data_IF_476078308875
#
_entry.id   IF_476078308875
#
_cell.length_a   1.000
_cell.length_b   1.000
_cell.length_c   1.000
_cell.angle_alpha   90.00
_cell.angle_beta   90.00
_cell.angle_gamma   90.00
#
_symmetry.space_group_name_H-M   'P 1'
#
loop_
_entity.id
_entity.type
_entity.pdbx_description
1 polymer ?
#
# COMPACT_ATOMS: atom_id res chain seq x y z
N UNK A 1 -33.00 44.94 -12.38
CA UNK A 1 -32.82 43.19 -12.04
C UNK A 1 -31.73 42.40 -11.97
N UNK A 2 -31.72 42.61 -10.91
CA UNK A 2 -30.61 42.14 -9.57
C UNK A 2 -31.21 40.60 -9.19
N UNK A 3 -30.49 39.24 -9.41
CA UNK A 3 -30.86 38.20 -8.83
C UNK A 3 -29.98 38.22 -8.20
N UNK A 4 -30.13 38.28 -6.50
CA UNK A 4 -29.35 37.65 -5.35
C UNK A 4 -29.52 36.30 -5.29
N UNK A 5 -28.26 35.78 -4.70
CA UNK A 5 -28.62 34.14 -4.60
C UNK A 5 -27.79 34.71 -2.58
N UNK A 6 -28.48 34.26 -2.32
CA UNK A 6 -27.74 33.98 -0.05
C UNK A 6 -26.68 33.03 0.09
N UNK A 7 -25.55 33.33 -0.17
CA UNK A 7 -24.18 32.63 0.34
C UNK A 7 -24.69 32.66 1.59
N UNK A 8 -24.39 30.78 2.44
CA UNK A 8 -24.73 30.83 3.51
C UNK A 8 -23.60 30.62 4.55
N UNK A 9 -23.44 31.85 5.73
CA UNK A 9 -22.66 31.88 6.53
C UNK A 9 -22.29 30.91 7.41
N UNK A 10 -21.47 29.91 7.36
CA UNK A 10 -21.00 28.73 8.44
C UNK A 10 -20.48 30.13 9.16
N UNK A 11 -21.28 29.17 10.59
CA UNK A 11 -20.61 30.01 11.98
C UNK A 11 -19.44 28.95 12.54
N UNK A 12 -18.28 29.76 11.68
CA UNK A 12 -16.93 29.17 12.66
C UNK A 12 -17.06 28.93 14.27
N UNK A 13 -16.84 28.32 15.12
CA UNK A 13 -16.42 28.32 16.30
C UNK A 13 -15.17 28.31 17.10
N UNK A 14 -14.64 29.91 16.72
CA UNK A 14 -13.74 30.01 16.92
C UNK A 14 -13.96 30.61 18.42
N UNK A 15 -12.98 30.17 19.30
CA UNK A 15 -12.59 30.09 20.62
C UNK A 15 -12.32 31.81 20.83
N UNK A 16 -12.34 32.51 21.90
CA UNK A 16 -13.15 33.63 22.11
C UNK A 16 -11.55 33.71 23.09
N UNK A 17 -10.35 34.52 22.55
CA UNK A 17 -9.52 34.61 23.47
C UNK A 17 -9.28 35.58 24.66
N UNK A 18 -9.02 34.91 25.76
CA UNK A 18 -8.67 35.67 26.70
C UNK A 18 -7.84 36.86 26.91
N UNK A 19 -8.54 37.78 26.68
CA UNK A 19 -8.00 39.61 26.97
C UNK A 19 -9.58 40.50 27.04
N UNK A 20 -10.59 39.86 28.08
CA UNK A 20 -11.44 41.26 28.24
C UNK A 20 -11.79 40.97 29.80
N UNK A 21 -11.55 42.28 30.48
CA UNK A 21 -11.77 42.53 31.77
C UNK A 21 -12.76 42.55 31.83
N UNK A 22 -13.82 41.69 32.19
CA UNK A 22 -15.09 41.60 32.88
C UNK A 22 -14.55 40.17 34.30
N UNK A 23 -15.18 40.80 35.41
CA UNK A 23 -14.83 40.45 36.83
C UNK A 23 -15.42 39.22 36.39
N UNK A 24 -14.63 38.10 37.08
CA UNK A 24 -15.41 36.79 37.11
C UNK A 24 -16.11 36.90 37.97
N UNK A 25 -17.47 36.25 37.84
CA UNK A 25 -18.63 36.34 38.36
C UNK A 25 -18.18 35.49 39.75
N UNK A 26 -18.16 36.23 40.45
CA UNK A 26 -17.62 35.86 41.99
C UNK A 26 -18.68 34.64 42.15
N UNK A 27 -18.21 33.26 43.08
CA UNK A 27 -18.89 32.44 43.56
C UNK A 27 -19.98 33.40 44.66
N UNK A 28 -21.21 32.73 44.71
CA UNK A 28 -22.32 34.00 45.48
C UNK A 28 -21.43 33.71 46.79
N UNK A 29 -21.63 34.84 47.51
CA UNK A 29 -21.31 35.18 48.82
C UNK A 29 -21.58 33.43 49.70
N UNK A 30 -20.45 32.67 50.38
CA UNK A 30 -20.47 32.28 50.86
C UNK A 30 -21.52 32.27 52.35
N UNK A 31 -22.52 31.91 52.50
CA UNK A 31 -23.41 32.32 53.71
C UNK A 31 -22.81 32.27 54.59
N UNK A 32 -23.26 33.31 55.06
CA UNK A 32 -22.68 33.98 56.67
C UNK A 32 -22.46 33.21 57.69
N UNK A 33 -23.97 32.39 58.07
CA UNK A 33 -24.15 31.43 58.70
C UNK A 33 -23.06 30.27 59.08
N UNK A 34 -22.82 30.04 57.68
CA UNK A 34 -22.38 28.60 57.57
C UNK A 34 -20.73 28.70 57.74
N UNK A 35 -19.93 29.52 57.67
CA UNK A 35 -18.61 31.04 57.43
C UNK A 35 -18.64 31.20 59.36
N UNK A 36 -20.02 31.12 60.05
CA UNK A 36 -19.72 31.32 61.80
C UNK A 36 -19.67 30.35 62.08
N UNK A 37 -20.06 28.83 61.70
CA UNK A 37 -19.61 27.86 62.26
C UNK A 37 -18.18 27.20 62.28
N UNK A 38 -17.80 27.72 61.47
CA UNK A 38 -16.01 26.94 61.42
C UNK A 38 -15.37 27.80 62.08
N UNK A 39 -15.78 29.03 62.58
CA UNK A 39 -15.22 30.44 63.81
C UNK A 39 -15.34 30.46 65.00
N UNK A 40 -16.77 29.58 64.83
CA UNK A 40 -17.28 28.93 66.47
C UNK A 40 -16.37 27.76 67.08
N UNK A 41 -15.37 26.98 66.32
CA UNK A 41 -14.41 26.11 66.56
C UNK A 41 -13.12 26.69 67.27
N UNK A 42 -12.42 26.27 68.53
CA UNK A 42 -11.48 26.63 69.25
C UNK A 42 -10.11 26.09 68.04
N UNK A 43 -9.50 27.10 68.06
CA UNK A 43 -8.13 26.77 66.81
C UNK A 43 -6.92 26.31 67.73
N UNK A 44 -7.27 26.20 68.74
CA UNK A 44 -6.05 25.25 70.44
C UNK A 44 -6.13 24.07 69.69
N UNK A 45 -7.72 23.22 69.21
CA UNK A 45 -7.73 21.98 68.67
C UNK A 45 -6.60 21.65 67.58
N UNK A 46 -6.03 20.03 67.57
CA UNK A 46 -5.61 19.47 66.52
C UNK A 46 -6.81 19.49 65.63
N UNK A 47 -5.75 19.84 64.02
CA UNK A 47 -6.86 19.90 63.01
C UNK A 47 -7.92 18.69 62.71
N UNK A 48 -7.29 17.20 62.67
CA UNK A 48 -8.31 16.57 62.76
C UNK A 48 -9.70 16.58 63.66
N UNK A 49 -9.53 16.99 65.09
CA UNK A 49 -10.48 17.40 65.79
C UNK A 49 -11.24 18.61 65.35
N UNK A 50 -10.55 19.46 65.04
CA UNK A 50 -11.35 20.64 64.49
C UNK A 50 -12.48 19.98 63.44
N UNK A 51 -11.97 19.53 61.89
CA UNK A 51 -12.90 19.03 61.28
C UNK A 51 -13.95 17.98 61.69
N UNK A 52 -13.81 16.96 62.76
CA UNK A 52 -14.60 16.13 63.79
C UNK A 52 -15.43 17.38 64.00
N UNK A 53 -15.15 17.84 64.59
CA UNK A 53 -16.59 18.95 65.14
C UNK A 53 -17.15 20.17 64.43
N UNK A 54 -16.39 20.29 63.03
CA UNK A 54 -16.98 21.28 61.83
C UNK A 54 -18.13 20.25 61.50
N UNK A 55 -17.95 18.98 61.16
CA UNK A 55 -18.87 18.33 60.67
C UNK A 55 -19.83 18.12 61.60
N UNK A 56 -19.75 18.21 62.72
CA UNK A 56 -20.95 17.43 64.05
C UNK A 56 -21.81 18.87 63.70
N UNK A 57 -21.00 20.18 64.10
CA UNK A 57 -21.58 21.29 63.90
C UNK A 57 -22.48 21.59 62.64
N UNK A 58 -22.00 21.19 61.76
CA UNK A 58 -22.43 21.62 60.21
C UNK A 58 -24.10 20.51 60.16
N UNK A 59 -23.70 19.41 60.92
CA UNK A 59 -24.96 18.35 61.25
C UNK A 59 -26.10 19.39 61.75
N UNK A 60 -25.45 19.32 62.91
CA UNK A 60 -26.43 19.67 64.20
C UNK A 60 -27.31 21.42 63.02
N UNK A 61 -26.75 22.69 62.73
CA UNK A 61 -26.92 23.55 61.94
C UNK A 61 -27.99 23.04 61.35
N UNK A 62 -27.80 21.84 59.74
CA UNK A 62 -28.37 21.43 58.65
C UNK A 62 -30.08 21.13 59.45
N UNK A 63 -29.55 20.45 60.61
CA UNK A 63 -30.73 19.56 61.07
C UNK A 63 -31.93 20.75 61.56
N UNK A 64 -31.37 21.79 62.43
CA UNK A 64 -32.13 23.36 63.05
C UNK A 64 -32.54 23.82 61.64
N UNK A 65 -31.96 24.10 60.33
CA UNK A 65 -32.34 24.43 58.93
C UNK A 65 -33.47 24.22 58.82
N UNK A 66 -33.38 22.90 58.28
CA UNK A 66 -34.54 21.88 58.44
C UNK A 66 -35.79 21.42 59.33
N UNK A 67 -35.81 21.70 60.87
CA UNK A 67 -36.68 21.78 61.62
C UNK A 67 -37.18 22.84 61.31
N UNK A 68 -36.50 24.38 60.72
CA UNK A 68 -37.20 25.67 60.26
C UNK A 68 -38.15 25.57 59.03
N UNK A 69 -37.84 24.98 57.98
CA UNK A 69 -38.09 24.79 56.72
C UNK A 69 -39.70 23.45 56.85
N UNK A 70 -39.13 22.60 58.03
CA UNK A 70 -40.57 21.79 58.51
C UNK A 70 -41.47 21.91 59.18
N UNK A 71 -41.26 23.11 60.08
CA UNK A 71 -42.35 23.92 60.67
C UNK A 71 -43.81 24.58 60.10
N UNK A 72 -43.24 24.72 58.36
CA UNK A 72 -44.38 25.09 57.56
C UNK A 72 -45.23 23.97 57.19
N UNK A 73 -44.97 22.56 57.32
CA UNK A 73 -46.17 21.36 57.07
C UNK A 73 -47.05 20.83 58.00
N UNK A 74 -48.02 20.76 57.61
CA UNK A 74 -49.15 20.41 58.64
C UNK A 74 -49.20 18.79 59.33
N UNK A 75 -48.18 18.53 59.19
CA UNK A 75 -48.15 17.22 59.29
C UNK A 75 -46.58 16.52 60.41
N UNK A 76 -46.05 17.74 61.02
CA UNK A 76 -45.12 18.08 61.54
C UNK A 76 -45.02 17.89 62.68
N UNK A 77 -44.22 16.68 63.63
CA UNK A 77 -44.22 16.52 65.12
C UNK A 77 -42.82 17.01 65.39
N UNK A 78 -42.66 17.87 65.94
CA UNK A 78 -41.63 18.90 66.54
C UNK A 78 -40.45 17.81 67.30
N UNK A 79 -41.14 17.08 68.61
CA UNK A 79 -40.75 16.38 69.61
C UNK A 79 -40.03 15.20 69.07
N UNK A 80 -40.89 14.53 67.88
CA UNK A 80 -40.33 12.97 67.44
C UNK A 80 -39.02 13.22 66.41
N UNK A 81 -39.23 14.79 65.83
CA UNK A 81 -37.87 14.93 64.67
C UNK A 81 -36.50 15.74 65.85
N UNK A 82 -36.91 16.44 67.10
CA UNK A 82 -35.68 16.51 67.80
C UNK A 82 -34.76 15.08 68.50
N UNK A 83 -35.54 14.12 68.76
CA UNK A 83 -35.61 12.97 69.14
C UNK A 83 -34.71 12.16 68.48
N UNK A 84 -35.04 12.39 66.99
CA UNK A 84 -34.54 11.62 65.88
C UNK A 84 -33.04 12.14 65.34
N UNK A 85 -32.77 13.52 65.49
CA UNK A 85 -31.68 14.45 65.24
C UNK A 85 -31.07 14.31 66.30
N UNK A 86 -31.37 13.87 67.43
CA UNK A 86 -30.33 13.44 68.41
C UNK A 86 -30.01 12.54 68.66
N UNK A 87 -30.63 11.38 68.36
CA UNK A 87 -29.86 10.18 67.62
C UNK A 87 -29.40 10.20 66.86
N UNK A 88 -29.39 10.28 65.72
CA UNK A 88 -28.49 10.75 64.62
C UNK A 88 -27.48 11.59 64.89
N UNK A 89 -27.40 12.33 65.77
CA UNK A 89 -26.00 13.03 66.12
C UNK A 89 -24.92 12.13 66.73
N UNK A 90 -26.08 11.48 67.89
CA UNK A 90 -25.00 10.21 68.64
C UNK A 90 -24.20 9.67 67.87
N UNK A 91 -24.76 9.10 66.57
CA UNK A 91 -24.11 7.89 66.12
C UNK A 91 -23.72 8.37 65.02
N UNK A 92 -23.56 9.93 64.82
CA UNK A 92 -22.59 10.25 64.36
C UNK A 92 -21.37 10.77 64.50
N UNK A 93 -21.87 11.18 66.45
CA UNK A 93 -20.31 11.42 67.09
C UNK A 93 -19.51 9.94 67.05
N UNK A 94 -20.68 8.85 67.90
CA UNK A 94 -19.66 7.35 67.34
C UNK A 94 -19.08 7.18 66.39
N UNK A 95 -19.32 7.82 65.02
CA UNK A 95 -18.69 7.47 63.53
C UNK A 95 -17.57 8.21 63.54
N UNK A 96 -17.97 9.28 63.64
CA UNK A 96 -16.50 10.40 63.78
C UNK A 96 -15.35 9.98 64.89
N UNK A 97 -15.59 9.47 65.78
CA UNK A 97 -14.48 9.05 67.13
C UNK A 97 -14.37 7.43 66.40
N UNK A 98 -14.96 6.86 65.36
CA UNK A 98 -14.64 5.48 64.59
C UNK A 98 -13.22 5.77 63.40
N UNK A 99 -13.50 7.24 62.77
CA UNK A 99 -13.19 7.66 61.79
C UNK A 99 -11.90 8.36 62.29
N UNK A 100 -11.52 9.07 63.47
CA UNK A 100 -10.24 8.84 64.07
C UNK A 100 -8.93 7.82 63.96
N UNK A 101 -9.89 6.85 65.13
CA UNK A 101 -9.32 6.12 65.21
C UNK A 101 -9.00 4.78 63.77
N UNK A 102 -9.54 5.42 62.69
CA UNK A 102 -8.69 4.59 61.57
C UNK A 102 -8.13 5.41 60.75
N UNK A 103 -7.90 6.39 61.33
CA UNK A 103 -6.98 7.54 60.42
C UNK A 103 -7.65 8.13 59.23
N UNK A 104 -8.41 7.22 58.38
CA UNK A 104 -9.18 8.40 57.41
C UNK A 104 -9.26 9.77 57.52
N UNK A 105 -9.84 10.72 58.87
CA UNK A 105 -9.79 11.68 59.13
C UNK A 105 -8.75 12.22 59.14
N UNK A 106 -7.33 12.07 59.61
CA UNK A 106 -6.27 12.30 59.38
C UNK A 106 -5.89 12.38 58.23
N UNK A 107 -5.72 11.37 56.88
CA UNK A 107 -5.48 11.97 55.63
C UNK A 107 -6.39 12.59 54.86
N UNK A 108 -7.35 13.21 55.31
CA UNK A 108 -8.16 14.42 54.98
C UNK A 108 -7.13 16.11 55.28
N UNK A 109 -6.87 15.57 56.47
CA UNK A 109 -5.56 17.05 56.83
C UNK A 109 -4.55 16.45 56.56
N UNK A 110 -4.03 15.62 56.11
CA UNK A 110 -2.13 15.50 55.79
C UNK A 110 -2.36 15.64 54.20
N UNK A 111 -1.75 16.73 53.65
CA UNK A 111 -1.56 16.84 52.64
C UNK A 111 -0.71 15.34 51.89
N UNK A 112 -1.00 15.01 50.83
CA UNK A 112 -0.14 13.60 50.36
C UNK A 112 1.38 14.49 49.86
N UNK A 113 2.05 13.69 50.75
CA UNK A 113 3.37 13.80 50.68
C UNK A 113 3.76 14.17 48.94
N UNK A 114 3.96 15.19 48.18
CA UNK A 114 4.35 14.93 46.99
C UNK A 114 3.73 15.04 45.53
N UNK A 115 2.14 14.80 46.20
CA UNK A 115 1.65 15.39 44.20
C UNK A 115 0.33 16.18 44.64
N UNK A 116 0.25 18.06 44.82
CA UNK A 116 -0.62 18.79 44.15
C UNK A 116 -0.67 18.63 42.80
N UNK A 117 -2.15 18.62 42.72
CA UNK A 117 -2.58 17.74 41.35
C UNK A 117 -1.70 18.54 39.92
N UNK A 118 -1.45 20.17 40.19
CA UNK A 118 -0.33 20.98 39.47
C UNK A 118 1.07 20.35 38.83
N UNK A 119 1.70 19.94 40.09
CA UNK A 119 2.78 18.71 40.08
C UNK A 119 2.79 17.73 39.18
N UNK A 120 1.99 17.02 38.95
CA UNK A 120 1.82 16.05 38.12
C UNK A 120 1.33 15.88 36.82
N UNK A 121 0.48 17.11 36.48
CA UNK A 121 0.42 17.66 35.29
C UNK A 121 1.32 18.26 34.49
N UNK A 122 2.36 19.10 35.31
CA UNK A 122 3.35 19.73 34.40
C UNK A 122 4.29 18.04 33.85
N UNK A 123 4.82 17.28 34.62
CA UNK A 123 5.25 16.57 34.93
C UNK A 123 4.65 15.37 33.23
N UNK A 124 3.22 15.45 33.28
CA UNK A 124 2.31 14.72 32.36
C UNK A 124 2.64 15.10 30.92
N UNK A 125 2.85 16.97 30.93
CA UNK A 125 3.07 18.05 29.83
C UNK A 125 4.03 17.82 29.57
N UNK A 126 5.48 17.78 30.36
CA UNK A 126 6.67 17.43 29.49
C UNK A 126 6.83 16.20 28.64
N UNK A 127 6.16 15.22 29.14
CA UNK A 127 6.70 13.87 28.61
C UNK A 127 5.86 13.74 27.64
N UNK A 128 4.25 14.51 27.54
CA UNK A 128 3.53 14.42 25.99
C UNK A 128 4.63 15.28 25.21
N UNK A 129 5.04 16.39 25.67
CA UNK A 129 5.83 17.25 24.38
C UNK A 129 7.19 16.49 23.87
N UNK A 130 7.74 15.86 24.76
CA UNK A 130 9.13 15.27 24.46
C UNK A 130 8.87 14.31 23.57
N UNK A 131 7.41 13.07 23.64
CA UNK A 131 7.00 12.64 22.73
C UNK A 131 6.60 13.12 21.76
N UNK A 132 5.87 14.23 21.42
CA UNK A 132 5.45 15.24 20.04
C UNK A 132 6.60 15.67 19.17
N UNK A 133 7.66 16.14 19.86
CA UNK A 133 9.15 16.06 19.24
C UNK A 133 9.40 15.01 18.96
N UNK A 134 9.69 13.73 19.07
CA UNK A 134 10.03 12.36 18.37
C UNK A 134 9.49 12.18 17.63
N UNK A 135 7.86 12.30 17.23
CA UNK A 135 7.13 12.24 16.27
C UNK A 135 7.38 13.22 15.12
N UNK A 136 7.39 14.10 15.55
CA UNK A 136 7.74 15.43 14.65
C UNK A 136 9.52 14.75 13.56
N UNK A 137 10.49 14.59 14.46
CA UNK A 137 11.46 14.36 14.19
C UNK A 137 11.51 12.97 13.42
N UNK A 138 10.36 11.76 13.60
CA UNK A 138 10.56 10.87 12.69
C UNK A 138 9.49 10.68 11.52
N UNK A 139 8.80 12.28 11.88
CA UNK A 139 7.99 12.62 10.28
C UNK A 139 8.64 12.91 9.33
N UNK A 140 9.76 14.12 9.96
CA UNK A 140 10.60 14.73 9.05
C UNK A 140 11.92 13.55 8.23
N UNK A 141 12.46 12.92 8.53
CA UNK A 141 13.16 11.99 8.71
C UNK A 141 12.27 10.85 7.50
N UNK A 142 11.31 10.37 7.68
CA UNK A 142 10.41 9.83 6.96
C UNK A 142 10.38 10.25 5.26
N UNK A 143 9.36 11.55 5.80
CA UNK A 143 9.90 12.65 4.45
C UNK A 143 10.57 12.67 3.60
N UNK A 144 12.05 13.16 4.23
CA UNK A 144 13.42 13.24 3.40
C UNK A 144 13.62 12.02 3.30
N UNK A 145 13.63 10.76 3.43
CA UNK A 145 13.81 9.36 2.79
C UNK A 145 13.17 9.48 1.88
N UNK A 146 11.66 9.49 1.81
CA UNK A 146 10.84 9.38 0.51
C UNK A 146 11.27 10.63 -0.35
N UNK A 147 11.57 11.68 -0.20
CA UNK A 147 12.06 12.67 -0.87
C UNK A 147 13.20 12.21 -1.70
N UNK A 148 14.05 11.68 -1.18
CA UNK A 148 15.49 11.13 -1.28
C UNK A 148 15.22 9.67 -2.46
N UNK A 149 14.89 9.18 -1.93
CA UNK A 149 13.97 7.67 -2.80
C UNK A 149 13.36 8.39 -3.68
N UNK A 150 12.45 9.05 -3.96
CA UNK A 150 11.47 9.99 -5.09
C UNK A 150 13.00 10.45 -6.30
N UNK A 151 14.19 11.14 -5.86
CA UNK A 151 14.57 11.95 -6.25
C UNK A 151 15.72 11.08 -7.00
N UNK A 152 16.59 9.84 -6.38
CA UNK A 152 16.75 8.47 -6.89
C UNK A 152 15.83 8.13 -8.05
N UNK A 153 14.64 7.78 -7.73
CA UNK A 153 14.05 7.28 -9.06
C UNK A 153 13.82 7.92 -10.26
N UNK A 154 13.89 9.63 -9.93
CA UNK A 154 13.53 10.56 -10.85
C UNK A 154 15.37 10.70 -11.99
N UNK A 155 16.15 10.60 -11.07
CA UNK A 155 17.36 10.32 -11.72
C UNK A 155 17.31 9.05 -12.46
N UNK A 156 17.47 7.75 -11.66
CA UNK A 156 17.13 6.39 -12.56
C UNK A 156 16.24 6.68 -13.94
N UNK A 157 14.96 7.32 -13.65
CA UNK A 157 14.57 7.49 -14.94
C UNK A 157 15.26 8.07 -16.08
N UNK A 158 15.85 9.69 -15.26
CA UNK A 158 16.19 10.82 -16.21
C UNK A 158 17.30 10.02 -16.98
N UNK A 159 18.29 8.86 -16.18
CA UNK A 159 19.61 8.18 -16.88
C UNK A 159 19.11 7.21 -17.81
N UNK A 160 17.64 6.71 -17.97
CA UNK A 160 17.13 6.35 -19.00
C UNK A 160 17.67 4.90 -19.56
N UNK A 161 18.25 4.00 -19.11
CA UNK A 161 18.60 2.67 -19.68
C UNK A 161 19.54 1.46 -19.18
N UNK A 162 20.14 2.93 -18.72
CA UNK A 162 21.32 2.31 -17.30
C UNK A 162 20.64 1.47 -16.33
N UNK A 163 19.64 0.92 -16.42
CA UNK A 163 19.22 0.07 -14.99
C UNK A 163 20.76 -0.99 -15.26
N UNK A 164 21.38 -0.38 -14.53
CA UNK A 164 23.20 -1.28 -14.06
C UNK A 164 22.05 -2.38 -13.48
N UNK A 165 22.49 -3.54 -14.58
CA UNK A 165 21.84 -4.83 -14.28
C UNK A 165 22.11 -5.30 -12.67
N UNK A 166 20.78 -5.48 -12.01
CA UNK A 166 21.01 -5.46 -10.52
C UNK A 166 22.24 -6.63 -10.31
N UNK A 167 22.80 -6.53 -9.50
CA UNK A 167 23.91 -7.16 -9.32
C UNK A 167 23.65 -8.33 -8.66
N UNK A 168 22.90 -9.37 -9.45
CA UNK A 168 22.44 -10.74 -9.07
C UNK A 168 23.85 -11.40 -8.91
N UNK A 169 24.80 -11.04 -9.26
CA UNK A 169 26.43 -11.83 -8.87
C UNK A 169 26.43 -11.71 -6.56
N UNK A 170 25.06 -11.27 -5.89
CA UNK A 170 25.23 -11.67 -4.99
C UNK A 170 23.62 -13.25 -5.12
N UNK A 171 23.56 -13.40 -5.75
CA UNK A 171 22.81 -14.71 -5.74
C UNK A 171 23.14 -15.94 -5.41
N UNK A 172 21.91 -17.10 -4.70
CA UNK A 172 22.92 -18.45 -4.46
C UNK A 172 23.21 -18.95 -6.05
N UNK A 173 22.12 -18.80 -7.32
CA UNK A 173 22.66 -18.27 -8.59
C UNK A 173 23.39 -18.28 -9.59
N UNK A 174 23.79 -16.86 -9.08
CA UNK A 174 25.28 -16.35 -9.61
C UNK A 174 25.93 -16.91 -10.55
N UNK A 175 26.49 -17.90 -10.22
CA UNK A 175 27.27 -19.08 -11.00
C UNK A 175 26.59 -19.27 -12.33
N UNK A 176 25.30 -19.82 -12.41
CA UNK A 176 24.63 -19.95 -13.37
C UNK A 176 23.86 -19.10 -14.31
N UNK A 177 23.82 -18.08 -13.70
CA UNK A 177 23.72 -16.96 -14.40
C UNK A 177 24.60 -16.22 -15.09
N UNK A 178 26.59 -16.46 -14.39
CA UNK A 178 27.43 -15.88 -15.19
C UNK A 178 28.03 -17.42 -16.01
N UNK A 179 26.87 -18.24 -16.48
CA UNK A 179 27.25 -19.37 -17.26
C UNK A 179 26.43 -19.16 -18.69
N UNK A 180 25.44 -18.00 -18.56
CA UNK A 180 24.87 -18.02 -20.06
C UNK A 180 25.14 -17.94 -20.83
N UNK A 181 25.04 -18.75 -21.96
CA UNK A 181 26.02 -19.16 -23.31
C UNK A 181 25.34 -17.96 -24.47
N UNK A 182 26.26 -16.99 -24.86
CA UNK A 182 25.77 -16.05 -26.19
C UNK A 182 24.95 -16.67 -27.10
N UNK A 183 23.90 -17.11 -27.12
CA UNK A 183 22.28 -17.35 -28.19
C UNK A 183 22.40 -16.54 -29.54
N UNK A 184 22.75 -15.00 -29.69
CA UNK A 184 22.68 -14.57 -30.56
C UNK A 184 24.52 -14.92 -31.09
N UNK A 185 25.30 -15.13 -31.02
CA UNK A 185 26.72 -15.45 -31.84
C UNK A 185 26.50 -16.95 -32.29
N UNK A 186 25.62 -17.81 -31.45
CA UNK A 186 25.12 -18.98 -31.82
C UNK A 186 23.90 -19.02 -33.16
N UNK A 187 22.92 -17.65 -33.36
CA UNK A 187 22.09 -18.05 -34.19
C UNK A 187 23.09 -17.53 -35.30
N UNK A 188 24.11 -15.85 -35.11
CA UNK A 188 24.63 -16.08 -36.28
C UNK A 188 25.28 -16.80 -37.01
N UNK A 189 26.49 -17.49 -35.96
CA UNK A 189 27.48 -19.24 -36.75
C UNK A 189 25.74 -19.76 -37.36
N UNK A 190 24.63 -19.58 -37.44
CA UNK A 190 23.61 -20.90 -37.65
C UNK A 190 23.44 -19.89 -39.38
N UNK A 191 23.79 -18.66 -39.71
CA UNK A 191 23.23 -17.62 -40.85
C UNK A 191 24.30 -18.32 -41.74
N UNK A 192 25.45 -18.04 -41.26
CA UNK A 192 26.85 -18.19 -42.17
C UNK A 192 26.94 -19.57 -42.76
N UNK A 193 26.24 -20.62 -41.76
CA UNK A 193 26.21 -22.02 -42.36
C UNK A 193 24.88 -22.30 -43.51
N UNK A 194 24.00 -21.59 -42.86
CA UNK A 194 23.30 -21.99 -43.80
C UNK A 194 23.43 -21.02 -45.09
N UNK A 195 23.94 -19.80 -45.14
CA UNK A 195 24.83 -19.09 -46.52
C UNK A 195 25.56 -19.79 -47.25
N UNK A 196 26.38 -20.16 -46.68
CA UNK A 196 27.91 -22.07 -47.19
C UNK A 196 26.71 -22.34 -48.17
N UNK A 197 25.97 -22.98 -47.49
CA UNK A 197 24.86 -24.11 -48.32
C UNK A 197 24.14 -23.80 -49.07
N UNK A 198 23.64 -22.87 -49.23
CA UNK A 198 23.07 -21.79 -50.37
C UNK A 198 24.01 -21.92 -51.42
N UNK A 199 24.96 -21.25 -51.50
CA UNK A 199 26.34 -21.16 -52.27
C UNK A 199 26.73 -22.65 -52.90
N UNK A 200 26.74 -23.55 -51.89
CA UNK A 200 26.90 -25.09 -52.44
C UNK A 200 25.75 -25.91 -53.45
N UNK A 201 24.84 -25.37 -53.14
CA UNK A 201 23.62 -25.71 -53.85
C UNK A 201 23.63 -24.68 -55.14
N UNK A 202 23.58 -23.69 -55.25
CA UNK A 202 23.72 -22.69 -56.83
C UNK A 202 24.64 -23.45 -57.10
N UNK A 203 26.03 -23.82 -57.30
CA UNK A 203 27.02 -24.39 -57.91
C UNK A 203 26.84 -25.69 -58.29
N UNK A 204 25.78 -26.43 -57.57
CA UNK A 204 25.56 -28.22 -57.50
C UNK A 204 24.38 -27.37 -59.01
N UNK A 205 23.42 -27.14 -59.08
CA UNK A 205 22.04 -26.61 -60.20
C UNK A 205 23.23 -26.19 -61.52
N UNK A 206 24.30 -25.11 -61.04
CA UNK A 206 24.92 -24.83 -62.08
C UNK A 206 25.43 -26.00 -62.63
N UNK A 207 26.20 -26.97 -62.16
CA UNK A 207 26.97 -28.23 -62.62
C UNK A 207 25.87 -28.73 -63.26
N UNK A 208 24.68 -29.20 -63.07
CA UNK A 208 23.78 -29.81 -63.59
C UNK A 208 23.24 -29.12 -64.73
N UNK A 209 22.91 -27.90 -64.84
CA UNK A 209 22.19 -26.74 -65.77
C UNK A 209 23.41 -27.23 -67.28
N UNK A 210 25.13 -27.15 -67.28
CA UNK A 210 25.64 -27.36 -67.92
C UNK A 210 25.60 -28.86 -68.32
N UNK A 211 25.98 -30.34 -68.00
CA UNK A 211 25.49 -31.23 -67.84
C UNK A 211 24.72 -31.53 -68.71
N UNK A 212 23.22 -30.90 -68.25
CA UNK A 212 22.21 -30.88 -69.14
C UNK A 212 22.44 -30.17 -70.53
N UNK A 213 23.14 -29.30 -71.03
CA UNK A 213 23.54 -28.67 -72.20
C UNK A 213 24.07 -29.17 -73.16
N UNK A 214 25.52 -29.71 -72.20
CA UNK A 214 26.15 -30.47 -72.99
C UNK A 214 25.15 -32.01 -73.79
N UNK A 215 24.48 -32.51 -72.83
CA UNK A 215 23.65 -33.85 -73.13
C UNK A 215 22.95 -33.68 -74.42
N UNK A 216 22.25 -32.34 -73.77
CA UNK A 216 21.37 -31.64 -75.66
C UNK A 216 22.38 -31.72 -76.90
N UNK A 217 23.08 -30.64 -76.18
CA UNK A 217 23.87 -30.37 -77.34
C UNK A 217 24.53 -31.98 -78.18
N UNK A 218 25.73 -33.03 -77.66
CA UNK A 218 25.87 -33.71 -78.18
C UNK A 218 24.23 -35.01 -78.50
N UNK A 219 23.16 -34.86 -78.10
CA UNK A 219 22.23 -35.75 -78.44
C UNK A 219 21.63 -34.58 -80.21
N UNK A 220 21.68 -33.18 -80.13
CA UNK A 220 21.75 -32.68 -81.41
C UNK A 220 22.73 -32.84 -82.76
N UNK A 221 23.71 -33.13 -81.86
CA UNK A 221 24.99 -33.11 -83.08
C UNK A 221 25.01 -34.92 -83.59
N UNK A 222 24.53 -35.73 -82.73
CA UNK A 222 24.72 -37.47 -83.05
C UNK A 222 23.48 -37.37 -84.34
N UNK A 223 21.80 -36.66 -83.15
CA UNK A 223 21.23 -36.77 -84.52
C UNK A 223 21.43 -35.86 -85.93
N UNK A 224 22.19 -34.82 -86.05
CA UNK A 224 22.60 -34.44 -87.10
C UNK A 224 23.06 -35.25 -88.23
N UNK A 225 24.22 -35.57 -87.60
CA UNK A 225 25.46 -36.62 -87.94
C UNK A 225 24.46 -38.28 -88.67
N UNK A 226 23.55 -38.32 -87.84
CA UNK A 226 22.32 -39.50 -88.19
C UNK A 226 21.54 -39.04 -89.23
N UNK A 227 21.20 -37.99 -89.47
CA UNK A 227 20.40 -37.16 -90.40
C UNK A 227 21.40 -37.43 -91.67
N UNK A 228 22.51 -36.77 -91.85
CA UNK A 228 23.29 -36.90 -93.10
C UNK A 228 24.04 -37.69 -93.50
N UNK A 229 23.80 -38.93 -92.33
CA UNK A 229 24.65 -40.65 -92.76
C UNK A 229 23.62 -40.46 -93.56
N UNK A 230 22.09 -40.86 -93.00
CA UNK A 230 20.92 -41.57 -93.57
C UNK A 230 20.46 -40.98 -95.21
N UNK A 231 20.42 -39.45 -94.96
CA UNK A 231 20.73 -38.47 -96.37
C UNK A 231 21.50 -39.16 -97.32
N UNK A 232 22.52 -39.09 -97.09
CA UNK A 232 23.81 -40.21 -97.69
C UNK A 232 23.31 -41.28 -98.32
N UNK A 233 23.39 -42.19 -97.35
CA UNK A 233 22.92 -43.52 -97.72
C UNK A 233 21.95 -43.95 -98.65
N UNK A 234 20.84 -43.52 -97.68
CA UNK A 234 19.58 -44.22 -98.42
C UNK A 234 19.23 -43.25 -99.31
N UNK A 235 19.49 -41.95 -99.55
CA UNK A 235 19.06 -40.88 -101.04
C UNK A 235 19.39 -41.74 -102.24
N UNK A 236 20.73 -42.13 -102.04
CA UNK A 236 22.06 -43.34 -102.83
C UNK A 236 21.05 -44.33 -103.04
N UNK A 237 20.02 -45.15 -101.65
CA UNK A 237 19.64 -45.88 -102.37
C UNK A 237 17.92 -46.04 -103.04
N UNK A 238 17.49 -45.02 -102.78
CA UNK A 238 16.17 -45.01 -103.18
C UNK A 238 16.29 -44.33 -104.40
N UNK A 239 17.29 -43.63 -105.41
CA UNK A 239 17.86 -43.69 -106.74
C UNK A 239 18.74 -44.64 -107.22
N UNK A 240 19.07 -45.82 -106.68
CA UNK A 240 19.65 -47.01 -106.95
C UNK A 240 18.29 -48.08 -108.01
N UNK A 241 19.00 -48.45 -108.47
CA UNK A 241 18.29 -49.27 -109.39
C UNK A 241 17.41 -50.58 -108.76
N UNK A 242 18.81 -51.07 -107.87
CA UNK A 242 17.89 -52.42 -106.95
C UNK A 242 16.40 -51.77 -106.09
N UNK A 243 16.04 -50.58 -106.07
CA UNK A 243 15.03 -50.34 -105.37
C UNK A 243 13.76 -50.55 -106.59
N UNK A 244 14.28 -50.21 -108.01
CA UNK A 244 13.05 -50.15 -108.94
C UNK A 244 12.80 -51.90 -109.04
N UNK A 245 13.40 -52.46 -108.85
CA UNK A 245 13.14 -54.00 -109.12
C UNK A 245 12.68 -54.62 -107.38
N UNK A 246 12.56 -54.60 -106.56
CA UNK A 246 11.93 -54.50 -105.27
C UNK A 246 10.08 -53.85 -105.38
N UNK A 247 10.13 -52.63 -106.25
CA UNK A 247 8.59 -51.87 -106.02
C UNK A 247 8.21 -52.04 -107.56
N UNK A 248 8.77 -53.61 -108.13
CA UNK A 248 7.78 -53.86 -109.74
C UNK A 248 6.94 -54.67 -108.83
N UNK A 249 5.73 -54.60 -109.38
CA UNK A 249 4.32 -55.54 -109.20
C UNK A 249 5.09 -56.71 -109.38
N UNK A 250 4.02 -57.92 -108.26
CA UNK A 250 4.57 -59.32 -108.42
C UNK A 250 4.41 -59.80 -109.71
N UNK A 251 4.78 -60.92 -110.72
CA UNK A 251 4.51 -60.86 -112.11
C UNK A 251 2.88 -62.01 -111.59
N UNK A 252 1.93 -61.51 -112.96
CA UNK A 252 0.39 -62.29 -113.08
C UNK A 252 1.29 -63.85 -113.21
N UNK A 253 0.37 -64.56 -112.39
CA UNK A 253 -0.07 -66.00 -112.42
C UNK A 253 -0.50 -65.98 -113.76
N UNK A 254 0.04 -66.96 -114.70
CA UNK A 254 -0.75 -67.64 -115.71
C UNK A 254 -1.47 -69.12 -115.39
N UNK A 255 -2.64 -69.06 -116.00
CA UNK A 255 -3.61 -70.41 -115.66
C UNK A 255 -2.78 -71.73 -116.08
N UNK A 256 -3.42 -73.10 -115.56
CA UNK A 256 -3.02 -74.00 -116.23
C UNK A 256 -3.30 -74.75 -117.24
N UNK A 257 -2.66 -75.22 -118.22
CA UNK A 257 -3.19 -75.92 -119.48
C UNK A 257 -4.08 -76.81 -119.65
N UNK A 258 -4.87 -77.01 -120.12
CA UNK A 258 -6.29 -78.48 -120.04
C UNK A 258 -5.24 -79.29 -121.25
N UNK A 259 -5.08 -80.73 -121.18
CA UNK A 259 -5.08 -81.79 -122.43
C UNK A 259 -3.88 -82.73 -121.62
#
# INVERSE_FOLDING_TARGET
PLITTPQARRRSWCRSSLKGTKRRKSLPPVYQDVTELSKSISLDLPEVDRLSMLLLSSFQFSAQKLKHTLKQTDSFSPEAFKANAHSVSEDLQQYMQKLKRDGMLKSCVEDPKGCGVQTCSLLLLRRFAAECQSWDELLLRHQESAEEVSRQLEECKRSRGQAQPCSYLQTSQAQVLASKPNYQKILDEQGEVLSCMELVLDELQQAVKLLQAFTEDSHQYLRCLSEQLAARTFRQLENSPVRKLIAAPPPRKMPPPEG
#
